data_IF_061712565288
#
_entry.id   IF_061712565288
#
_cell.length_a   1.000
_cell.length_b   1.000
_cell.length_c   1.000
_cell.angle_alpha   90.00
_cell.angle_beta   90.00
_cell.angle_gamma   90.00
#
_symmetry.space_group_name_H-M   'P 1'
#
loop_
_entity.id
_entity.type
_entity.pdbx_description
1 polymer ?
#
# COMPACT_ATOMS: atom_id res chain seq x y z
N UNK A 1 -17.67 -2.87 23.48
CA UNK A 1 -18.51 -2.54 22.36
C UNK A 1 -18.56 -1.93 21.67
N UNK A 2 -17.49 -1.08 21.09
CA UNK A 2 -16.28 -0.60 19.57
C UNK A 2 -16.10 -1.88 18.57
N UNK A 3 -15.78 -2.89 19.18
CA UNK A 3 -15.28 -3.96 18.97
C UNK A 3 -15.70 -5.11 18.18
N UNK A 4 -16.88 -5.36 18.83
CA UNK A 4 -18.25 -6.26 17.90
C UNK A 4 -18.94 -5.81 16.86
N UNK A 5 -18.66 -4.79 16.41
CA UNK A 5 -18.78 -3.73 15.35
C UNK A 5 -18.17 -4.01 14.13
N UNK A 6 -16.50 -4.54 14.04
CA UNK A 6 -15.90 -4.50 13.19
C UNK A 6 -16.41 -5.26 12.15
N UNK A 7 -16.20 -7.09 12.67
CA UNK A 7 -15.81 -8.27 11.83
C UNK A 7 -17.20 -7.75 11.18
N UNK A 8 -18.42 -7.32 11.51
CA UNK A 8 -20.18 -7.31 11.47
C UNK A 8 -19.93 -6.57 10.25
N UNK A 9 -19.52 -5.18 10.17
CA UNK A 9 -19.27 -4.44 9.54
C UNK A 9 -18.29 -4.41 8.20
N UNK A 10 -17.36 -5.03 8.38
CA UNK A 10 -16.60 -5.66 7.52
C UNK A 10 -16.86 -6.30 6.43
N UNK A 11 -17.54 -7.91 7.04
CA UNK A 11 -18.66 -8.85 6.04
C UNK A 11 -19.24 -8.02 5.23
N UNK A 12 -19.93 -7.43 6.10
CA UNK A 12 -21.66 -6.44 5.03
C UNK A 12 -21.13 -5.42 4.25
N UNK A 13 -20.18 -4.41 4.34
CA UNK A 13 -19.42 -3.79 3.12
C UNK A 13 -18.94 -4.51 2.04
N UNK A 14 -17.79 -5.95 2.62
CA UNK A 14 -17.30 -7.07 1.59
C UNK A 14 -18.31 -7.38 0.78
N UNK A 15 -19.15 -7.98 1.38
CA UNK A 15 -20.77 -8.83 0.56
C UNK A 15 -21.20 -7.91 -0.19
N UNK A 16 -21.26 -6.59 0.18
CA UNK A 16 -21.89 -5.30 -1.08
C UNK A 16 -21.29 -5.15 -1.87
N UNK A 17 -19.63 -5.08 -1.52
CA UNK A 17 -18.62 -4.52 -2.55
C UNK A 17 -18.88 -5.80 -3.87
N UNK A 18 -18.40 -6.94 -3.44
CA UNK A 18 -18.67 -8.04 -4.70
C UNK A 18 -19.67 -7.95 -5.36
N UNK A 19 -21.22 -7.99 -4.76
CA UNK A 19 -22.48 -8.18 -5.04
C UNK A 19 -22.44 -7.17 -6.44
N UNK A 20 -22.21 -5.37 -6.15
CA UNK A 20 -22.00 -4.60 -7.07
C UNK A 20 -20.78 -4.74 -8.10
N UNK A 21 -19.91 -5.47 -7.56
CA UNK A 21 -18.88 -5.41 -8.79
C UNK A 21 -19.26 -6.54 -9.57
N UNK A 22 -20.37 -7.50 -9.04
CA UNK A 22 -20.64 -8.66 -10.43
C UNK A 22 -21.92 -8.18 -11.30
N UNK A 23 -22.80 -6.79 -10.43
CA UNK A 23 -23.73 -6.18 -11.38
C UNK A 23 -22.73 -5.47 -12.51
N UNK A 24 -21.57 -4.33 -12.13
CA UNK A 24 -21.15 -3.41 -13.05
C UNK A 24 -19.60 -4.59 -14.06
N UNK A 25 -19.97 -5.78 -14.02
CA UNK A 25 -18.30 -6.29 -15.04
C UNK A 25 -18.94 -6.44 -16.32
N UNK A 26 -20.23 -5.87 -16.87
CA UNK A 26 -20.02 -6.49 -18.51
C UNK A 26 -20.63 -5.21 -19.80
N UNK A 27 -21.23 -3.82 -19.57
CA UNK A 27 -22.23 -3.32 -20.08
C UNK A 27 -21.92 -1.80 -20.18
N UNK A 28 -21.66 -1.06 -19.22
CA UNK A 28 -21.94 0.49 -18.71
C UNK A 28 -21.00 1.45 -20.72
N UNK A 29 -19.48 0.67 -19.76
CA UNK A 29 -19.17 1.70 -21.07
C UNK A 29 -19.64 2.07 -22.47
N UNK A 30 -19.89 0.77 -23.28
CA UNK A 30 -20.30 0.16 -24.75
C UNK A 30 -21.70 0.81 -24.80
N UNK A 31 -22.33 0.92 -23.70
CA UNK A 31 -23.91 1.39 -23.65
C UNK A 31 -23.86 2.87 -24.09
N UNK A 32 -22.47 3.59 -22.55
CA UNK A 32 -22.93 4.87 -22.79
C UNK A 32 -22.55 4.91 -24.02
N UNK A 33 -21.84 4.76 -24.84
CA UNK A 33 -21.13 5.15 -26.15
C UNK A 33 -22.17 4.81 -27.27
N UNK A 34 -22.62 4.19 -27.26
CA UNK A 34 -24.22 3.33 -28.19
C UNK A 34 -24.86 4.59 -27.97
N UNK A 35 -25.53 4.90 -26.29
CA UNK A 35 -26.83 6.27 -26.42
C UNK A 35 -25.90 7.64 -27.10
N UNK A 36 -24.73 7.98 -26.44
CA UNK A 36 -23.99 9.05 -27.49
C UNK A 36 -24.36 9.02 -29.10
N UNK A 37 -24.36 8.29 -29.51
CA UNK A 37 -24.83 7.91 -30.60
C UNK A 37 -25.94 7.68 -31.37
N UNK A 38 -26.52 7.35 -30.52
CA UNK A 38 -28.41 7.07 -31.04
C UNK A 38 -29.25 8.35 -30.54
N UNK A 39 -28.01 9.12 -29.62
CA UNK A 39 -28.61 10.89 -29.68
C UNK A 39 -28.15 11.71 -30.28
N UNK A 40 -27.00 11.44 -30.78
CA UNK A 40 -26.81 12.54 -32.15
C UNK A 40 -27.60 12.45 -33.31
N UNK A 41 -28.11 11.12 -33.59
CA UNK A 41 -28.78 10.67 -34.99
C UNK A 41 -30.15 11.04 -34.21
N UNK A 42 -30.54 11.17 -33.25
CA UNK A 42 -32.35 11.95 -33.18
C UNK A 42 -32.27 13.22 -33.76
N UNK A 43 -31.33 14.16 -32.57
CA UNK A 43 -30.58 15.36 -32.84
C UNK A 43 -30.73 16.05 -34.31
N UNK A 44 -30.37 14.92 -35.22
CA UNK A 44 -30.23 15.21 -37.05
C UNK A 44 -31.50 14.97 -37.32
N UNK A 45 -32.34 14.59 -37.06
CA UNK A 45 -33.61 15.51 -37.12
C UNK A 45 -34.24 13.71 -37.92
N UNK A 46 -33.83 12.46 -37.67
CA UNK A 46 -34.55 11.44 -38.29
C UNK A 46 -35.52 11.13 -38.43
N UNK A 47 -36.17 10.72 -39.07
CA UNK A 47 -37.71 10.40 -39.17
C UNK A 47 -38.54 9.26 -39.45
N UNK A 48 -39.53 9.41 -39.07
CA UNK A 48 -40.70 7.99 -39.52
C UNK A 48 -40.09 6.78 -38.29
N UNK A 49 -40.55 5.77 -39.00
CA UNK A 49 -40.61 4.17 -37.96
C UNK A 49 -38.91 3.93 -37.07
N UNK A 50 -37.95 4.64 -38.22
CA UNK A 50 -36.59 4.67 -37.42
C UNK A 50 -36.39 5.45 -36.29
N UNK A 51 -37.50 6.55 -36.32
CA UNK A 51 -36.97 7.06 -34.75
C UNK A 51 -37.54 6.87 -34.33
N UNK A 52 -38.63 5.99 -33.90
CA UNK A 52 -39.63 5.53 -32.80
C UNK A 52 -39.03 3.95 -32.23
N UNK A 53 -38.12 3.44 -32.92
CA UNK A 53 -37.26 1.98 -32.47
C UNK A 53 -35.68 2.98 -32.12
N UNK A 54 -34.80 4.02 -32.58
CA UNK A 54 -34.18 4.85 -31.91
C UNK A 54 -34.51 5.36 -30.71
N UNK A 55 -35.62 5.93 -30.49
CA UNK A 55 -36.08 6.34 -29.07
C UNK A 55 -36.41 5.29 -28.02
N UNK A 56 -37.09 4.92 -28.45
CA UNK A 56 -37.44 3.20 -27.58
C UNK A 56 -35.91 2.47 -27.17
N UNK A 57 -35.00 2.54 -27.80
CA UNK A 57 -33.48 1.99 -27.53
C UNK A 57 -33.09 2.62 -26.84
N UNK A 58 -32.85 4.32 -26.77
CA UNK A 58 -32.47 5.08 -25.88
C UNK A 58 -32.49 5.17 -24.86
N UNK A 59 -33.89 4.77 -24.87
CA UNK A 59 -34.98 4.90 -23.52
C UNK A 59 -33.94 3.94 -22.52
N UNK A 60 -34.34 2.89 -22.77
CA UNK A 60 -33.29 1.37 -22.44
C UNK A 60 -32.12 1.54 -21.73
N UNK A 61 -31.28 2.38 -23.16
CA UNK A 61 -29.66 2.28 -22.75
C UNK A 61 -29.79 3.44 -21.51
N UNK A 62 -30.47 4.50 -21.27
CA UNK A 62 -30.16 5.70 -20.25
C UNK A 62 -30.91 5.02 -18.85
N UNK A 63 -31.84 3.81 -19.17
CA UNK A 63 -31.74 3.02 -18.28
C UNK A 63 -31.23 2.16 -17.80
N UNK A 64 -30.17 1.14 -18.49
CA UNK A 64 -29.00 0.56 -18.18
C UNK A 64 -27.99 1.42 -17.99
N UNK A 65 -27.70 2.91 -18.20
CA UNK A 65 -26.42 3.90 -18.06
C UNK A 65 -26.74 4.51 -16.45
N UNK A 66 -27.75 4.70 -16.59
CA UNK A 66 -28.55 5.31 -15.04
C UNK A 66 -27.98 4.17 -13.86
N UNK A 67 -28.07 3.13 -13.95
CA UNK A 67 -28.35 1.89 -13.11
C UNK A 67 -26.70 1.54 -13.05
N UNK A 68 -26.07 1.67 -14.58
CA UNK A 68 -24.42 1.84 -14.11
C UNK A 68 -23.48 3.02 -13.09
N UNK A 69 -23.70 4.14 -13.78
CA UNK A 69 -23.68 5.50 -12.49
C UNK A 69 -23.80 5.21 -11.14
N UNK A 70 -25.15 4.91 -10.93
CA UNK A 70 -25.75 4.52 -9.37
C UNK A 70 -24.84 3.18 -9.00
N UNK A 71 -24.45 2.51 -9.51
CA UNK A 71 -23.39 1.34 -8.76
C UNK A 71 -22.38 1.96 -9.21
N UNK A 72 -21.77 3.02 -9.78
CA UNK A 72 -20.57 3.09 -9.71
C UNK A 72 -20.01 3.70 -8.30
N UNK A 73 -21.04 4.93 -8.04
CA UNK A 73 -21.20 5.68 -6.93
C UNK A 73 -21.61 4.87 -5.71
N UNK A 74 -22.05 3.30 -6.03
CA UNK A 74 -21.92 2.79 -4.43
C UNK A 74 -21.11 1.83 -4.66
N UNK A 75 -20.49 1.27 -5.45
CA UNK A 75 -19.18 1.04 -5.37
C UNK A 75 -18.17 1.80 -4.75
N UNK A 76 -18.11 3.13 -5.33
CA UNK A 76 -17.20 3.63 -4.63
C UNK A 76 -17.23 3.95 -2.86
N UNK A 77 -18.59 4.37 -2.68
CA UNK A 77 -19.09 4.82 -1.40
C UNK A 77 -18.69 3.13 -0.40
N UNK A 78 -18.47 2.21 -0.77
CA UNK A 78 -18.83 0.65 -0.37
C UNK A 78 -16.99 0.68 -0.40
N UNK A 79 -16.11 0.55 -0.96
CA UNK A 79 -15.40 1.03 -1.46
C UNK A 79 -13.77 1.87 -0.09
N UNK A 80 -14.63 2.88 0.40
CA UNK A 80 -14.39 4.16 1.02
C UNK A 80 -14.92 3.41 2.55
N UNK A 81 -16.01 2.56 2.85
CA UNK A 81 -16.30 1.94 3.76
C UNK A 81 -15.61 1.08 4.25
N UNK A 82 -15.11 0.33 3.23
CA UNK A 82 -14.29 -0.61 3.70
C UNK A 82 -12.61 -0.52 4.20
N UNK A 83 -12.14 0.56 3.05
CA UNK A 83 -10.99 1.59 3.78
C UNK A 83 -11.01 2.21 5.06
N UNK A 84 -12.18 2.93 5.12
CA UNK A 84 -12.33 3.63 6.42
C UNK A 84 -12.64 2.74 7.63
N UNK A 85 -13.33 1.31 7.60
CA UNK A 85 -13.27 0.68 8.72
C UNK A 85 -12.02 -0.23 9.12
N UNK A 86 -11.36 -0.57 7.54
CA UNK A 86 -9.90 -0.71 7.82
C UNK A 86 -8.63 -0.07 8.49
N UNK A 87 -8.87 0.98 8.26
CA UNK A 87 -7.97 2.10 8.99
C UNK A 87 -8.28 2.04 10.58
N UNK A 88 -8.92 1.50 11.09
CA UNK A 88 -8.94 1.19 12.60
C UNK A 88 -9.12 0.06 12.89
N UNK A 89 -8.29 -1.14 12.00
CA UNK A 89 -8.85 -2.16 12.00
C UNK A 89 -8.32 -3.25 12.80
N UNK A 90 -9.32 -3.59 13.66
CA UNK A 90 -9.64 -3.95 15.21
C UNK A 90 -10.13 -5.04 15.10
N UNK A 91 -9.51 -6.33 14.39
CA UNK A 91 -10.75 -7.47 14.44
C UNK A 91 -10.68 -8.17 16.33
N UNK A 92 -12.09 -8.85 16.43
CA UNK A 92 -12.05 -9.73 17.63
C UNK A 92 -11.29 -10.66 17.44
N UNK A 93 -10.15 -10.96 17.78
CA UNK A 93 -9.21 -12.47 18.46
C UNK A 93 -9.36 -12.98 19.64
N UNK A 94 -9.34 -13.75 19.66
CA UNK A 94 -9.11 -14.72 20.86
C UNK A 94 -7.73 -15.17 20.92
N UNK A 95 -6.53 -14.92 22.01
CA UNK A 95 -5.63 -15.89 22.13
C UNK A 95 -5.96 -17.25 22.53
N UNK A 96 -5.45 -18.55 21.68
CA UNK A 96 -5.56 -19.85 22.50
C UNK A 96 -3.89 -20.65 22.09
N UNK A 97 -3.19 -20.02 21.02
CA UNK A 97 -1.99 -20.40 21.41
C UNK A 97 -1.04 -19.63 20.90
N UNK A 98 0.36 -19.47 21.20
CA UNK A 98 1.59 -18.79 20.55
C UNK A 98 1.30 -18.74 19.10
N UNK A 99 1.08 -19.38 18.32
CA UNK A 99 1.14 -19.55 16.86
C UNK A 99 -0.39 -19.03 16.81
N UNK A 100 -1.58 -18.85 17.07
CA UNK A 100 -2.68 -18.60 16.37
C UNK A 100 -3.52 -17.90 17.48
N UNK A 101 -4.29 -16.44 16.52
CA UNK A 101 -5.25 -15.96 17.36
C UNK A 101 -6.56 -15.99 16.52
N UNK A 102 -7.37 -16.87 16.99
CA UNK A 102 -8.54 -17.36 15.98
C UNK A 102 -9.65 -16.00 16.18
N UNK A 103 -10.85 -16.08 15.09
CA UNK A 103 -11.31 -15.13 15.63
C UNK A 103 -12.69 -15.52 17.22
N UNK A 104 -12.79 -14.08 17.82
CA UNK A 104 -14.35 -14.49 18.58
C UNK A 104 -15.67 -15.06 18.33
N UNK A 105 -15.10 -16.46 19.03
CA UNK A 105 -16.26 -17.61 18.45
C UNK A 105 -17.82 -16.90 19.06
N UNK A 106 -17.64 -15.83 19.63
CA UNK A 106 -19.26 -15.34 19.87
C UNK A 106 -19.83 -14.01 18.38
N UNK A 107 -18.32 -13.73 18.13
CA UNK A 107 -18.92 -12.12 17.38
C UNK A 107 -18.42 -12.62 16.10
N UNK A 108 -17.71 -14.02 15.27
CA UNK A 108 -17.88 -15.05 14.51
C UNK A 108 -16.29 -14.59 13.27
N UNK A 109 -15.90 -14.98 12.54
CA UNK A 109 -15.35 -14.52 11.45
C UNK A 109 -14.88 -13.69 10.68
N UNK A 110 -14.02 -12.56 10.68
CA UNK A 110 -14.19 -11.83 8.65
C UNK A 110 -14.51 -12.98 7.75
N UNK A 111 -14.85 -13.16 7.15
CA UNK A 111 -15.09 -13.29 5.96
C UNK A 111 -13.98 -13.38 4.68
N UNK A 112 -14.16 -14.08 4.25
CA UNK A 112 -13.11 -14.68 2.96
C UNK A 112 -13.32 -13.42 1.98
N UNK A 113 -14.44 -12.82 1.31
CA UNK A 113 -15.15 -11.68 0.61
C UNK A 113 -14.24 -10.39 1.63
N UNK A 114 -14.03 -10.02 2.40
CA UNK A 114 -13.19 -9.21 2.88
C UNK A 114 -11.97 -9.04 2.59
N UNK A 115 -10.77 -10.12 2.62
CA UNK A 115 -9.72 -10.22 2.48
C UNK A 115 -9.84 -10.19 1.03
N UNK A 116 -10.33 -10.74 0.43
CA UNK A 116 -10.47 -10.61 -1.57
C UNK A 116 -10.73 -9.00 -1.91
N UNK A 117 -11.42 -8.28 -1.29
CA UNK A 117 -11.98 -6.95 -1.44
C UNK A 117 -10.65 -5.78 -0.64
N UNK A 118 -10.01 -6.08 0.26
CA UNK A 118 -9.12 -5.38 0.80
C UNK A 118 -7.71 -5.64 -0.06
N UNK A 119 -7.23 -7.11 -0.43
CA UNK A 119 -6.37 -7.80 -1.59
C UNK A 119 -6.13 -6.36 -2.75
N UNK A 120 -7.73 -6.31 -3.05
CA UNK A 120 -7.83 -5.56 -4.71
C UNK A 120 -7.84 -4.39 -4.31
N UNK A 121 -8.76 -3.58 -3.08
CA UNK A 121 -8.19 -2.41 -3.32
C UNK A 121 -6.49 -2.13 -2.70
N UNK A 122 -6.09 -2.69 -2.30
CA UNK A 122 -4.66 -2.44 -1.65
C UNK A 122 -3.73 -2.69 -3.39
N UNK A 123 -3.92 -3.73 -3.57
CA UNK A 123 -2.87 -4.67 -4.43
C UNK A 123 -3.60 -5.05 -5.61
N UNK A 124 -4.43 -5.01 -6.09
CA UNK A 124 -5.01 -5.15 -7.39
C UNK A 124 -5.07 -6.94 -7.49
N UNK A 125 -5.23 -7.66 -6.08
CA UNK A 125 -5.48 -9.02 -6.05
C UNK A 125 -6.63 -9.34 -5.26
N UNK A 126 -7.18 -10.68 -5.33
CA UNK A 126 -8.37 -11.22 -5.05
C UNK A 126 -8.40 -12.91 -4.37
N UNK A 127 -6.58 -12.61 -3.87
CA UNK A 127 -6.55 -14.15 -2.95
C UNK A 127 -7.60 -13.79 -1.40
N UNK A 128 -8.26 -14.31 -0.57
CA UNK A 128 -9.08 -14.68 0.08
C UNK A 128 -8.38 -14.28 1.64
N UNK A 129 -6.66 -14.50 1.44
CA UNK A 129 -6.20 -14.37 2.94
C UNK A 129 -4.96 -12.90 2.51
N UNK A 130 -4.65 -12.45 3.53
CA UNK A 130 -3.61 -11.46 3.31
C UNK A 130 -2.35 -12.26 3.89
N UNK A 131 -1.32 -12.63 3.16
CA UNK A 131 0.56 -13.24 3.64
C UNK A 131 0.94 -11.74 4.05
N UNK A 132 1.61 -12.54 5.26
CA UNK A 132 2.93 -11.40 5.42
C UNK A 132 4.02 -12.62 5.77
N UNK A 133 5.37 -11.62 6.09
CA UNK A 133 6.58 -13.04 6.13
C UNK A 133 6.38 -13.56 7.42
N UNK A 134 5.61 -13.37 8.58
CA UNK A 134 5.56 -14.25 9.46
C UNK A 134 4.47 -14.71 9.86
N UNK A 135 3.41 -14.21 8.76
CA UNK A 135 1.88 -14.81 8.87
C UNK A 135 1.02 -14.85 8.22
N UNK A 136 0.04 -15.78 8.24
CA UNK A 136 -1.00 -15.06 7.27
C UNK A 136 -2.13 -15.10 7.84
N UNK A 137 -3.20 -13.95 7.55
CA UNK A 137 -4.80 -13.53 8.11
C UNK A 137 -5.45 -13.90 7.02
N UNK A 138 -6.38 -14.74 7.43
CA UNK A 138 -7.65 -15.25 6.92
C UNK A 138 -8.71 -15.62 7.96
N UNK A 139 -9.82 -15.92 7.10
CA UNK A 139 -10.79 -16.48 7.92
C UNK A 139 -10.84 -17.28 9.09
N UNK A 140 -10.21 -18.01 9.14
CA UNK A 140 -9.49 -18.99 10.28
C UNK A 140 -8.66 -18.07 11.50
N UNK A 141 -8.73 -16.56 11.09
CA UNK A 141 -7.75 -15.71 12.20
C UNK A 141 -6.61 -15.33 11.57
N UNK A 142 -5.37 -15.22 12.31
CA UNK A 142 -4.08 -15.24 12.29
C UNK A 142 -3.53 -16.44 12.84
N UNK A 143 -2.72 -17.13 11.56
CA UNK A 143 -1.62 -18.35 11.83
C UNK A 143 -0.40 -17.60 11.91
N UNK A 144 0.93 -18.12 12.61
CA UNK A 144 1.91 -17.12 12.55
C UNK A 144 2.89 -18.63 12.45
N UNK A 145 4.24 -18.12 10.95
CA UNK A 145 4.47 -19.10 10.38
C UNK A 145 5.34 -19.41 11.24
N UNK A 146 5.88 -19.21 12.23
CA UNK A 146 7.33 -19.79 13.09
C UNK A 146 6.60 -20.38 14.47
N UNK A 147 6.70 -21.32 14.73
CA UNK A 147 5.94 -22.18 15.57
C UNK A 147 6.81 -22.14 16.77
N UNK A 148 7.79 -21.47 16.68
CA UNK A 148 8.60 -21.42 18.12
C UNK A 148 8.51 -20.01 18.69
N UNK A 149 7.38 -19.04 17.97
CA UNK A 149 7.39 -18.16 18.60
C UNK A 149 6.54 -17.68 20.35
N UNK A 150 7.54 -17.17 21.05
CA UNK A 150 6.73 -16.74 22.30
C UNK A 150 5.44 -15.82 22.12
N UNK A 151 4.93 -15.68 23.25
CA UNK A 151 3.89 -14.64 23.14
C UNK A 151 3.85 -13.55 22.99
N UNK A 152 5.14 -12.92 23.22
CA UNK A 152 5.63 -11.47 23.35
C UNK A 152 6.05 -11.73 21.93
N UNK A 153 6.57 -12.11 20.94
CA UNK A 153 7.12 -12.06 19.31
C UNK A 153 5.66 -12.61 18.96
N UNK A 154 4.99 -13.00 19.07
CA UNK A 154 3.31 -13.38 18.30
C UNK A 154 2.74 -11.78 18.49
N UNK A 155 2.76 -11.15 19.94
CA UNK A 155 2.37 -9.89 19.81
C UNK A 155 2.71 -8.81 19.15
N UNK A 156 4.18 -9.10 18.69
CA UNK A 156 4.87 -7.89 17.93
C UNK A 156 4.57 -8.41 16.66
N UNK A 157 4.33 -9.27 16.22
CA UNK A 157 3.85 -10.19 15.05
C UNK A 157 2.27 -9.02 14.54
N UNK A 158 1.70 -9.28 15.52
CA UNK A 158 -0.24 -8.61 15.69
C UNK A 158 0.19 -7.16 15.01
N UNK A 159 1.01 -6.55 16.08
CA UNK A 159 0.98 -5.34 16.42
C UNK A 159 1.59 -4.68 14.77
N UNK A 160 3.01 -5.12 14.16
CA UNK A 160 2.85 -5.16 13.08
C UNK A 160 1.81 -5.45 12.13
N UNK A 161 1.45 -6.51 11.90
CA UNK A 161 0.13 -6.80 10.42
C UNK A 161 -1.37 -5.78 10.80
N UNK A 162 -1.36 -5.26 11.92
CA UNK A 162 -2.40 -3.85 12.95
C UNK A 162 -1.95 -3.00 11.84
N UNK A 163 -0.56 -2.50 12.14
CA UNK A 163 -0.09 -1.09 11.82
C UNK A 163 0.15 -1.48 10.11
N UNK A 164 0.35 -2.01 9.49
CA UNK A 164 0.31 -2.29 8.34
C UNK A 164 -1.19 -1.97 7.85
N UNK A 165 -2.43 -3.32 7.94
CA UNK A 165 -3.27 -2.94 7.34
C UNK A 165 -4.14 -1.33 7.98
N UNK A 166 -3.79 -0.95 9.11
CA UNK A 166 -4.07 0.62 9.41
C UNK A 166 -3.41 1.61 8.51
N UNK A 167 -2.00 1.63 8.16
CA UNK A 167 -1.67 2.34 7.57
C UNK A 167 -1.45 2.25 5.65
N UNK A 168 -1.85 1.07 5.40
CA UNK A 168 -2.83 1.05 3.80
C UNK A 168 -3.74 1.97 3.57
N UNK A 169 -4.59 0.85 4.54
CA UNK A 169 -6.24 2.05 4.89
C UNK A 169 -6.14 3.30 4.77
N UNK A 170 -5.92 4.09 5.64
CA UNK A 170 -5.10 5.37 5.96
C UNK A 170 -4.76 6.36 4.66
N UNK A 171 -3.65 5.61 3.69
CA UNK A 171 -3.30 5.76 2.24
C UNK A 171 -3.97 5.69 1.41
N UNK A 172 -4.96 4.83 1.18
CA UNK A 172 -5.95 4.63 0.32
C UNK A 172 -7.19 5.97 0.73
N UNK A 173 -7.51 6.09 1.53
CA UNK A 173 -8.84 7.71 1.68
C UNK A 173 -7.44 8.72 2.08
N UNK A 174 -6.08 8.40 1.97
CA UNK A 174 -5.28 10.09 1.79
C UNK A 174 -5.18 11.20 3.18
N UNK A 175 -5.09 10.08 3.82
CA UNK A 175 -4.89 10.88 5.41
C UNK A 175 -3.59 10.41 5.73
N UNK A 176 -2.99 11.39 6.24
CA UNK A 176 -1.97 11.10 7.33
C UNK A 176 -1.34 10.12 7.84
N UNK A 177 -0.55 9.04 6.60
CA UNK A 177 0.20 7.63 6.95
C UNK A 177 1.43 7.49 7.33
N UNK A 178 1.97 6.34 7.60
CA UNK A 178 3.17 6.32 8.13
C UNK A 178 4.38 5.87 6.31
N UNK A 179 3.80 5.37 5.71
CA UNK A 179 3.81 4.86 4.24
C UNK A 179 4.30 6.12 3.24
N UNK A 180 3.29 7.34 3.42
CA UNK A 180 3.51 8.40 2.40
C UNK A 180 4.70 9.64 3.36
N UNK A 181 4.73 9.38 4.65
CA UNK A 181 5.80 10.02 5.15
C UNK A 181 7.00 9.09 4.78
N UNK A 182 7.24 7.93 4.88
CA UNK A 182 8.84 7.15 4.22
C UNK A 182 8.76 7.45 2.89
N UNK A 183 8.19 7.39 2.02
CA UNK A 183 8.06 7.24 0.34
C UNK A 183 8.69 9.14 0.30
N UNK A 184 8.05 10.07 1.06
CA UNK A 184 8.40 11.39 0.90
C UNK A 184 10.17 11.43 1.29
N UNK A 185 10.29 10.96 2.48
CA UNK A 185 11.73 11.20 3.33
C UNK A 185 12.57 10.45 2.43
N UNK A 186 12.43 9.26 1.48
CA UNK A 186 13.06 7.68 0.15
C UNK A 186 13.74 9.03 -0.58
N UNK A 187 12.42 9.78 -1.05
CA UNK A 187 12.20 11.01 -2.31
C UNK A 187 12.97 11.94 -2.13
N UNK A 188 13.21 12.43 -1.35
CA UNK A 188 14.41 13.42 -0.83
C UNK A 188 16.10 13.10 -0.81
N UNK A 189 16.18 11.26 -0.92
CA UNK A 189 17.82 10.99 -1.06
C UNK A 189 17.70 10.34 -2.27
N UNK A 190 18.20 11.24 -3.01
CA UNK A 190 18.25 10.93 -5.06
C UNK A 190 19.45 9.56 -4.65
N UNK A 191 19.94 8.93 -4.02
CA UNK A 191 20.78 7.60 -4.10
C UNK A 191 19.90 6.61 -3.44
N UNK A 192 19.66 6.72 -2.51
CA UNK A 192 18.80 5.86 -1.40
C UNK A 192 17.51 5.24 -2.23
N UNK A 193 16.96 6.49 -2.65
CA UNK A 193 15.59 5.92 -3.78
C UNK A 193 16.05 5.01 -5.31
N UNK A 194 17.02 5.17 -5.47
CA UNK A 194 17.77 4.11 -6.84
C UNK A 194 18.43 2.62 -6.10
N UNK A 195 18.82 2.54 -4.70
CA UNK A 195 18.96 1.52 -4.30
C UNK A 195 18.07 0.94 -4.07
N UNK A 196 17.08 1.48 -3.18
CA UNK A 196 15.58 0.62 -2.86
C UNK A 196 14.70 0.20 -3.47
N UNK A 197 14.81 1.09 -5.00
CA UNK A 197 14.00 0.01 -5.92
C UNK A 197 14.41 -0.86 -6.80
N UNK A 198 15.70 -0.94 -6.53
CA UNK A 198 16.65 -2.13 -7.14
C UNK A 198 16.45 -3.37 -5.89
N UNK A 199 16.95 -2.85 -4.91
CA UNK A 199 16.65 -4.05 -3.70
C UNK A 199 15.34 -4.86 -3.74
N UNK A 200 14.37 -3.82 -3.79
CA UNK A 200 12.86 -4.13 -3.36
C UNK A 200 12.64 -5.08 -4.94
N UNK A 201 13.14 -4.72 -6.06
CA UNK A 201 13.23 -5.91 -7.43
C UNK A 201 13.96 -7.10 -7.49
N UNK A 202 14.92 -7.42 -6.52
CA UNK A 202 15.78 -8.79 -5.87
C UNK A 202 15.11 -9.48 -4.93
N UNK A 203 14.65 -10.55 -5.56
CA UNK A 203 14.06 -11.55 -4.90
C UNK A 203 14.73 -12.26 -4.18
N UNK A 204 16.18 -12.04 -3.82
CA UNK A 204 17.33 -12.26 -3.02
C UNK A 204 17.49 -11.82 -2.02
N UNK A 205 17.81 -10.07 -2.25
CA UNK A 205 18.40 -8.87 -1.81
C UNK A 205 19.75 -8.47 -3.05
N UNK A 206 20.33 -7.65 -2.46
CA UNK A 206 21.51 -7.32 -3.08
C UNK A 206 22.92 -7.05 -2.26
N UNK A 207 23.98 -7.24 -2.35
CA UNK A 207 25.32 -6.97 -1.45
C UNK A 207 25.59 -5.63 -1.97
N UNK A 208 26.20 -5.03 -1.37
CA UNK A 208 26.50 -3.54 -1.61
C UNK A 208 27.23 -3.23 -2.93
N UNK A 209 28.13 -4.10 -3.32
CA UNK A 209 28.94 -4.18 -4.63
C UNK A 209 27.68 -4.71 -5.82
N UNK A 210 26.99 -5.23 -5.80
CA UNK A 210 25.76 -4.85 -7.08
C UNK A 210 25.23 -4.19 -6.64
N UNK A 211 24.59 -3.48 -5.49
CA UNK A 211 23.96 -2.44 -6.01
C UNK A 211 24.54 -1.21 -6.21
N UNK A 212 25.74 -0.78 -6.06
CA UNK A 212 26.90 -0.12 -6.74
C UNK A 212 27.32 0.34 -7.67
N UNK A 213 27.08 -1.55 -8.66
CA UNK A 213 27.39 -1.82 -10.08
C UNK A 213 25.73 -1.34 -10.95
N UNK A 214 24.66 -1.35 -10.11
CA UNK A 214 23.83 -0.92 -10.77
C UNK A 214 23.56 0.26 -10.76
N UNK A 215 23.84 0.78 -10.01
CA UNK A 215 23.64 2.29 -9.69
C UNK A 215 24.46 3.07 -10.96
N UNK A 216 25.78 2.53 -10.80
CA UNK A 216 26.66 3.04 -12.00
C UNK A 216 25.89 2.96 -13.29
N UNK A 217 25.49 2.19 -13.70
CA UNK A 217 24.46 1.52 -14.77
C UNK A 217 23.80 2.20 -15.27
N UNK A 218 22.52 2.47 -14.06
CA UNK A 218 21.48 3.10 -14.39
C UNK A 218 21.31 4.91 -14.59
N UNK A 219 22.44 5.55 -13.52
CA UNK A 219 22.96 6.81 -13.46
C UNK A 219 24.35 7.57 -13.78
N UNK A 220 24.25 6.91 -15.59
CA UNK A 220 25.68 7.30 -16.10
C UNK A 220 26.24 8.53 -16.42
N UNK A 221 25.18 10.05 -16.01
CA UNK A 221 25.47 11.22 -16.52
C UNK A 221 25.42 11.66 -15.01
N UNK A 222 25.21 11.05 -13.55
CA UNK A 222 25.77 11.89 -12.41
C UNK A 222 26.69 11.39 -12.04
N UNK A 223 26.61 9.98 -12.50
CA UNK A 223 28.21 9.53 -12.14
C UNK A 223 29.22 10.04 -12.67
N UNK A 224 29.22 10.68 -14.00
CA UNK A 224 30.38 11.39 -14.16
C UNK A 224 30.73 12.65 -13.84
N UNK A 225 29.66 13.29 -13.02
CA UNK A 225 29.61 14.41 -12.25
C UNK A 225 30.15 14.47 -10.62
N UNK A 226 29.79 13.02 -10.26
CA UNK A 226 30.07 12.70 -8.56
C UNK A 226 31.26 11.52 -8.41
N UNK A 227 31.61 11.06 -9.53
CA UNK A 227 32.91 9.96 -9.72
C UNK A 227 34.08 9.48 -8.58
N UNK A 228 34.30 10.50 -7.69
CA UNK A 228 34.97 10.76 -6.24
C UNK A 228 34.42 10.68 -5.46
N UNK A 229 33.07 10.64 -4.96
CA UNK A 229 32.01 10.73 -3.86
C UNK A 229 30.83 10.15 -4.12
N UNK A 230 30.80 9.55 -5.18
CA UNK A 230 29.09 8.50 -5.24
C UNK A 230 29.47 7.53 -4.72
N UNK A 231 30.31 6.28 -4.29
CA UNK A 231 30.08 5.48 -3.50
C UNK A 231 29.85 5.46 -1.91
N UNK A 232 30.85 6.51 -1.58
CA UNK A 232 31.01 6.76 -0.29
C UNK A 232 29.37 7.42 -0.25
N UNK A 233 28.76 8.33 -0.70
CA UNK A 233 27.48 8.76 -0.43
C UNK A 233 26.79 7.76 -0.55
N UNK A 234 26.60 7.10 -1.50
CA UNK A 234 25.60 5.89 -1.66
C UNK A 234 25.23 5.17 -0.40
N UNK A 235 26.80 4.80 0.09
CA UNK A 235 27.08 3.42 1.06
C UNK A 235 26.69 4.09 2.32
N UNK A 236 26.86 5.83 2.75
CA UNK A 236 26.25 6.14 3.99
C UNK A 236 24.56 6.79 3.51
N UNK A 237 23.82 6.69 2.92
CA UNK A 237 22.74 6.94 2.53
C UNK A 237 21.67 5.40 2.52
N UNK A 238 22.67 4.21 2.40
CA UNK A 238 22.25 2.86 2.60
C UNK A 238 22.17 2.84 3.94
N UNK A 239 23.35 3.08 4.96
CA UNK A 239 23.69 2.80 6.35
C UNK A 239 22.23 3.68 6.82
N UNK A 240 22.37 4.93 6.67
CA UNK A 240 20.98 5.58 6.80
C UNK A 240 19.58 5.06 6.84
N UNK A 241 19.59 4.38 5.88
CA UNK A 241 18.18 3.40 5.50
C UNK A 241 18.00 2.53 6.90
N UNK A 242 19.38 1.80 7.00
CA UNK A 242 19.23 0.76 8.03
C UNK A 242 19.13 0.60 9.37
N UNK A 243 19.28 2.15 9.55
CA UNK A 243 19.30 3.17 11.11
C UNK A 243 17.92 3.33 11.30
N UNK A 244 17.49 2.02 12.43
CA UNK A 244 16.38 2.77 13.22
C UNK A 244 15.82 4.20 13.91
N UNK A 245 17.36 4.89 14.03
CA UNK A 245 16.77 6.27 14.54
C UNK A 245 16.43 7.01 13.51
N UNK A 246 16.73 6.86 12.11
CA UNK A 246 16.24 7.80 11.29
C UNK A 246 15.00 7.35 10.44
N UNK A 247 15.10 5.86 10.47
CA UNK A 247 13.68 5.29 10.22
C UNK A 247 13.34 4.30 10.84
N UNK A 248 11.96 5.04 11.52
CA UNK A 248 11.32 3.83 13.26
C UNK A 248 10.85 2.86 12.28
N UNK A 249 10.46 3.24 11.14
CA UNK A 249 9.91 1.39 10.43
C UNK A 249 11.05 1.14 8.83
N UNK A 250 11.72 0.92 9.26
CA UNK A 250 12.94 -0.12 8.09
C UNK A 250 12.44 0.11 6.88
N UNK A 251 13.13 0.57 5.99
CA UNK A 251 12.70 0.33 4.48
C UNK A 251 13.69 -0.92 3.81
N UNK A 252 14.81 -1.23 4.35
CA UNK A 252 15.21 -2.30 3.87
C UNK A 252 15.99 -2.48 5.31
N UNK A 253 16.71 -4.50 5.28
CA UNK A 253 17.63 -4.54 6.41
C UNK A 253 18.61 -5.30 5.90
N UNK A 254 19.88 -5.90 7.14
CA UNK A 254 20.80 -6.42 6.36
C UNK A 254 20.28 -7.78 6.51
N UNK A 255 20.59 -9.07 5.98
CA UNK A 255 21.01 -10.28 6.49
C UNK A 255 22.10 -10.90 6.86
N UNK A 256 22.58 -11.70 7.77
CA UNK A 256 23.41 -12.34 8.10
C UNK A 256 24.90 -12.69 6.94
N UNK A 257 24.56 -12.56 5.73
CA UNK A 257 25.30 -12.46 4.65
C UNK A 257 25.93 -11.44 4.29
N UNK A 258 25.51 -10.08 5.21
CA UNK A 258 25.46 -8.67 4.70
C UNK A 258 24.86 -8.09 3.11
N UNK A 259 24.03 -9.36 2.69
CA UNK A 259 22.82 -9.04 1.55
C UNK A 259 21.90 -7.56 2.32
N UNK A 260 21.29 -6.62 1.78
CA UNK A 260 20.51 -5.90 2.04
C UNK A 260 19.29 -6.05 0.92
N UNK A 261 18.17 -6.71 2.25
CA UNK A 261 16.73 -6.82 1.43
C UNK A 261 15.74 -5.81 1.81
N UNK A 262 14.62 -5.75 1.08
CA UNK A 262 13.34 -4.77 1.11
C UNK A 262 12.91 -5.89 2.82
N UNK A 263 12.57 -5.17 3.77
CA UNK A 263 11.31 -5.38 4.89
C UNK A 263 10.39 -5.31 4.39
N UNK A 264 9.20 -6.11 4.63
CA UNK A 264 8.03 -6.06 4.65
C UNK A 264 7.17 -4.51 4.39
N UNK A 265 7.65 -4.06 5.37
CA UNK A 265 6.94 -2.52 5.51
C UNK A 265 7.98 -1.87 3.61
N UNK A 266 8.90 -2.06 3.71
CA UNK A 266 9.51 -1.36 2.58
C UNK A 266 8.65 -1.78 0.93
N UNK A 267 8.72 -3.41 0.86
CA UNK A 267 7.50 -3.56 -0.30
C UNK A 267 6.51 -3.62 -0.12
N UNK A 268 5.80 -2.85 1.00
CA UNK A 268 4.18 -2.56 1.32
C UNK A 268 4.45 -1.05 0.61
N UNK A 269 5.11 -0.16 1.23
CA UNK A 269 5.71 1.31 0.85
C UNK A 269 5.45 1.86 -0.38
N UNK A 270 6.76 0.59 -1.22
CA UNK A 270 6.74 0.74 -2.63
C UNK A 270 5.41 0.32 -3.47
N UNK A 271 4.87 -0.77 -3.65
CA UNK A 271 3.95 -1.31 -3.77
C UNK A 271 2.58 -0.35 -3.63
N UNK A 272 2.25 0.72 -2.40
CA UNK A 272 1.24 1.40 -2.26
C UNK A 272 1.63 2.71 -2.94
N UNK A 273 2.77 3.79 -2.98
CA UNK A 273 3.13 4.54 -3.45
C UNK A 273 3.58 4.34 -4.58
N UNK A 274 4.32 3.58 -5.85
CA UNK A 274 5.01 3.39 -6.76
C UNK A 274 4.08 4.46 -7.72
N UNK A 275 3.06 5.09 -7.85
CA UNK A 275 2.28 5.33 -8.56
C UNK A 275 2.18 7.35 -8.25
N UNK A 276 2.92 7.11 -6.83
CA UNK A 276 2.43 8.66 -6.22
C UNK A 276 3.77 9.88 -6.85
N UNK A 277 2.92 10.52 -7.53
CA UNK A 277 4.41 11.87 -8.00
C UNK A 277 5.27 11.98 -6.72
N UNK A 278 6.11 12.03 -7.36
CA UNK A 278 7.11 12.31 -6.40
C UNK A 278 7.64 13.63 -6.30
N UNK A 279 6.62 14.26 -5.64
CA UNK A 279 6.57 15.95 -4.89
C UNK A 279 7.57 16.14 -4.41
N UNK A 280 9.03 16.41 -5.12
CA UNK A 280 9.95 16.73 -4.47
C UNK A 280 10.16 18.30 -4.48
N UNK A 281 9.15 18.84 -3.58
CA UNK A 281 9.13 19.79 -2.76
C UNK A 281 10.54 20.56 -2.42
N UNK A 282 11.45 20.90 -3.50
CA UNK A 282 12.98 21.86 -3.30
C UNK A 282 11.85 23.14 -1.98
N UNK A 283 11.25 22.79 -1.21
CA UNK A 283 11.08 24.06 0.06
C UNK A 283 13.02 24.40 0.32
N UNK A 284 13.15 25.57 -0.29
CA UNK A 284 14.20 26.68 0.13
C UNK A 284 14.35 27.00 1.29
N UNK A 285 14.00 26.39 2.97
CA UNK A 285 14.37 26.70 3.89
C UNK A 285 14.86 25.50 4.33
N UNK A 286 16.33 25.69 4.53
CA UNK A 286 17.20 24.29 5.20
C UNK A 286 16.61 24.99 6.84
N UNK A 287 15.15 23.57 7.30
CA UNK A 287 15.83 23.36 8.34
C UNK A 287 16.72 21.84 8.30
N UNK A 288 17.52 22.26 9.66
CA UNK A 288 18.50 21.31 10.08
C UNK A 288 18.07 19.62 9.39
N UNK A 289 18.96 19.83 8.95
CA UNK A 289 18.98 17.97 8.61
C UNK A 289 19.23 17.24 9.97
N UNK A 290 18.52 16.23 10.20
CA UNK A 290 18.86 15.53 11.49
C UNK A 290 19.90 14.73 11.95
N UNK A 291 20.80 14.30 10.43
CA UNK A 291 22.33 13.85 10.64
C UNK A 291 23.21 15.19 11.08
N UNK A 292 22.77 16.50 11.21
CA UNK A 292 23.82 17.90 11.93
C UNK A 292 23.45 17.46 13.13
N UNK A 293 22.18 16.77 13.77
CA UNK A 293 22.13 17.14 15.20
C UNK A 293 23.39 15.67 15.52
N UNK A 294 23.42 14.83 15.06
CA UNK A 294 24.37 13.75 15.61
C UNK A 294 25.60 14.42 15.39
N UNK A 295 26.03 14.85 15.07
CA UNK A 295 27.51 15.69 14.75
C UNK A 295 27.88 16.36 16.42
N UNK A 296 26.35 17.14 17.05
CA UNK A 296 26.85 17.70 18.11
C UNK A 296 26.78 17.19 19.07
N UNK A 297 26.10 15.93 19.21
CA UNK A 297 26.53 15.02 19.94
C UNK A 297 27.91 14.40 20.59
N UNK A 298 28.71 14.07 19.23
CA UNK A 298 30.18 13.13 19.39
C UNK A 298 31.35 13.83 19.89
N UNK A 299 31.10 15.48 20.15
CA UNK A 299 32.52 16.47 20.65
C UNK A 299 32.36 15.89 22.51
N UNK A 300 32.48 14.47 23.02
CA UNK A 300 33.24 14.81 24.32
C UNK A 300 34.77 13.75 23.92
N UNK A 301 36.16 14.44 24.07
CA UNK A 301 37.19 13.79 24.79
C UNK A 301 38.11 14.05 23.49
N UNK A 302 38.87 15.23 24.11
CA UNK A 302 40.24 15.38 23.70
C UNK A 302 40.91 15.97 24.87
N UNK A 303 41.66 14.69 25.56
CA UNK A 303 42.34 14.94 26.39
C UNK A 303 44.06 16.15 26.06
N UNK A 304 43.81 17.06 26.65
CA UNK A 304 45.14 18.01 27.09
C UNK A 304 46.08 17.55 27.65
N UNK A 305 47.04 16.70 27.52
CA UNK A 305 48.40 17.17 27.99
C UNK A 305 48.94 18.28 28.34
N UNK A 306 49.22 18.90 29.85
CA UNK A 306 50.87 19.66 29.65
C UNK A 306 50.89 19.87 31.19
#
# INVERSE_FOLDING_TARGET
MALAIFNKRANSSAVEYWKIKSLGGKKGESDSQELDEIEKLLEKGIGGKLREGLEERASQLRGEVLRGDEADRRIKSVREDLIDITSVFAPNLELKTGDIYQYDSKEGPINAEYYRAVNEIFFGKSEDFIEFDDAILSSDGIVIKNKQSDEIESLKILNKITMLMQESAKKKIGVLNVFDEAWRMLAEQDFAYSAFEMIVKSDGGMDLSEIQEVCHRVDQEYQELVKDIYDEKLEKELEGMLSDVIWPNRLIERSDGGTCIATEFGRWTRELCKHDPVMVERNSKKERNPLDKIKALGMFGRIGKR
#
